data_IF_347607082264
#
_entry.id   IF_347607082264
#
_cell.length_a   1.000
_cell.length_b   1.000
_cell.length_c   1.000
_cell.angle_alpha   90.00
_cell.angle_beta   90.00
_cell.angle_gamma   90.00
#
_symmetry.space_group_name_H-M   'P 1'
#
loop_
_entity.id
_entity.type
_entity.pdbx_description
1 polymer ?
#
# COMPACT_ATOMS: atom_id res chain seq x y z
N UNK A 1 13.10 29.18 12.38
CA UNK A 1 13.18 28.18 11.66
C UNK A 1 12.20 27.74 10.57
N UNK A 2 12.10 27.95 9.73
CA UNK A 2 10.76 27.47 8.61
C UNK A 2 10.24 26.09 9.36
N UNK A 3 9.51 25.00 9.86
CA UNK A 3 9.43 23.95 9.56
C UNK A 3 9.53 23.28 8.07
N UNK A 4 10.43 21.90 8.46
CA UNK A 4 10.55 21.30 7.01
C UNK A 4 8.76 20.64 7.25
N UNK A 5 8.31 20.33 5.61
CA UNK A 5 7.12 19.88 5.74
C UNK A 5 7.38 18.73 5.40
N UNK A 6 7.02 18.04 6.16
CA UNK A 6 6.70 16.12 6.29
C UNK A 6 5.59 15.83 5.79
N UNK A 7 6.03 14.47 5.01
CA UNK A 7 4.61 13.89 4.96
C UNK A 7 4.25 13.68 5.48
N UNK A 8 2.81 13.47 5.62
CA UNK A 8 1.91 12.73 6.79
C UNK A 8 1.32 11.72 6.24
N UNK A 9 0.57 10.77 6.84
CA UNK A 9 0.05 9.34 6.77
C UNK A 9 1.18 8.08 6.48
N UNK A 10 0.53 7.19 5.70
CA UNK A 10 1.15 6.28 5.79
C UNK A 10 1.38 5.64 4.34
N UNK A 11 2.49 4.49 3.96
CA UNK A 11 2.10 4.03 2.80
C UNK A 11 1.11 2.94 2.93
N UNK A 12 0.53 2.78 1.58
CA UNK A 12 -0.69 1.41 1.85
C UNK A 12 -0.21 0.71 0.74
N UNK A 13 -0.20 -0.70 1.28
CA UNK A 13 -0.01 -1.82 0.64
C UNK A 13 -1.04 -2.37 -0.38
N UNK A 14 -1.47 -3.06 -0.60
CA UNK A 14 -2.15 -3.80 -1.92
C UNK A 14 -2.72 -4.35 -0.97
N UNK A 15 -2.31 -5.38 0.10
CA UNK A 15 -3.36 -6.10 1.35
C UNK A 15 -4.55 -5.10 1.76
N UNK A 16 -4.36 -4.01 1.99
CA UNK A 16 -5.28 -3.47 2.32
C UNK A 16 -6.10 -2.84 1.87
N UNK A 17 -5.77 -2.12 0.43
CA UNK A 17 -6.95 -1.67 -0.75
C UNK A 17 -7.56 -2.59 -0.86
N UNK A 18 -7.14 -3.92 -0.86
CA UNK A 18 -7.64 -5.36 -1.81
C UNK A 18 -8.99 -5.34 -0.29
N UNK A 19 -8.59 -5.40 0.75
CA UNK A 19 -9.69 -5.73 1.83
C UNK A 19 -10.60 -4.54 2.09
N UNK A 20 -10.56 -3.32 1.35
CA UNK A 20 -11.76 -2.00 1.19
C UNK A 20 -12.58 -2.42 0.11
N UNK A 21 -12.22 -3.18 -0.50
CA UNK A 21 -13.20 -3.41 -2.25
C UNK A 21 -13.51 -4.83 -2.23
N UNK A 22 -12.85 -5.50 -2.19
CA UNK A 22 -12.69 -6.93 -1.67
C UNK A 22 -13.31 -8.09 -0.33
N UNK A 23 -14.44 -8.32 -0.65
CA UNK A 23 -15.44 -8.65 1.02
C UNK A 23 -14.47 -10.07 1.66
N UNK A 24 -13.85 -10.53 0.75
CA UNK A 24 -13.29 -12.03 0.96
C UNK A 24 -11.69 -11.73 1.66
N UNK A 25 -11.40 -10.30 1.54
CA UNK A 25 -9.89 -9.94 1.92
C UNK A 25 -10.21 -8.79 3.10
N UNK A 26 -11.26 -8.49 3.21
CA UNK A 26 -12.09 -7.45 4.50
C UNK A 26 -11.36 -7.75 5.80
N UNK A 27 -10.68 -6.80 6.80
CA UNK A 27 -10.38 -7.31 7.83
C UNK A 27 -10.51 -6.34 8.70
N UNK A 28 -10.47 -5.87 10.48
CA UNK A 28 -10.59 -5.07 10.72
C UNK A 28 -9.70 -3.96 10.99
N UNK A 29 -8.33 -4.68 10.87
CA UNK A 29 -7.38 -3.68 10.72
C UNK A 29 -7.79 -3.13 9.40
N UNK A 30 -7.86 -3.09 8.08
CA UNK A 30 -7.96 -2.72 6.70
C UNK A 30 -8.98 -1.92 7.30
N UNK A 31 -10.06 -1.63 7.76
CA UNK A 31 -11.46 -1.14 8.03
C UNK A 31 -11.17 0.02 8.76
N UNK A 32 -9.79 0.46 10.16
CA UNK A 32 -9.51 1.27 10.79
C UNK A 32 -8.29 2.05 9.97
N UNK A 33 -7.49 1.60 8.99
CA UNK A 33 -6.85 2.06 8.08
C UNK A 33 -7.39 3.06 6.89
N UNK A 34 -8.69 2.42 6.83
CA UNK A 34 -9.83 3.27 5.92
C UNK A 34 -10.17 4.70 6.69
N UNK A 35 -10.35 4.38 7.57
CA UNK A 35 -10.78 5.36 8.68
C UNK A 35 -10.09 6.53 8.98
N UNK A 36 -8.42 6.22 8.58
CA UNK A 36 -7.64 7.57 8.76
C UNK A 36 -7.38 8.45 7.62
N UNK A 37 -8.03 7.81 6.47
CA UNK A 37 -8.19 8.68 4.95
C UNK A 37 -9.32 9.94 5.14
N UNK A 38 -9.98 9.94 6.31
CA UNK A 38 -10.88 11.45 6.45
C UNK A 38 -9.05 12.58 7.46
N UNK A 39 -8.40 12.20 7.88
CA UNK A 39 -7.54 12.55 8.70
C UNK A 39 -6.02 12.97 7.63
N UNK A 40 -5.62 11.54 7.21
CA UNK A 40 -4.25 11.60 6.15
C UNK A 40 -4.59 11.08 4.99
N UNK A 41 -3.52 11.76 4.14
CA UNK A 41 -3.62 10.80 2.91
C UNK A 41 -2.50 9.44 2.96
N UNK A 42 -3.08 8.32 2.02
CA UNK A 42 -1.99 7.15 1.95
C UNK A 42 -1.10 7.93 1.03
N UNK A 43 0.10 7.27 0.79
CA UNK A 43 0.70 7.22 -0.03
C UNK A 43 1.07 5.52 -0.79
N UNK A 44 1.78 5.67 -1.81
CA UNK A 44 1.88 4.24 -2.60
C UNK A 44 3.09 4.06 -3.59
N UNK A 45 3.44 3.56 -4.06
CA UNK A 45 4.49 3.42 -5.22
C UNK A 45 3.24 2.87 -6.16
N UNK A 46 3.67 3.53 -7.56
CA UNK A 46 3.12 3.34 -9.19
C UNK A 46 2.64 1.43 -8.97
N UNK A 47 3.46 0.85 -8.75
CA UNK A 47 3.27 -0.54 -8.29
C UNK A 47 2.12 -1.15 -8.19
N UNK A 48 1.46 -0.10 -7.23
CA UNK A 48 0.06 -0.60 -6.35
C UNK A 48 -1.33 -0.95 -7.38
N UNK A 49 -1.02 0.03 -8.46
CA UNK A 49 -2.01 0.26 -9.02
C UNK A 49 -2.12 -1.60 -10.29
N UNK A 50 -0.76 -1.48 -10.64
CA UNK A 50 -0.75 -2.91 -11.20
C UNK A 50 -1.06 -4.15 -10.63
N UNK A 51 -0.62 -3.87 -8.93
CA UNK A 51 -1.01 -5.43 -8.52
C UNK A 51 -2.48 -5.47 -8.56
N UNK A 52 -3.03 -4.04 -8.10
CA UNK A 52 -4.73 -3.78 -7.21
C UNK A 52 -5.12 -4.45 -8.71
N UNK A 53 -5.59 -3.96 -9.78
CA UNK A 53 -5.91 -4.23 -11.01
C UNK A 53 -5.57 -5.39 -11.49
N UNK A 54 -4.51 -6.20 -11.20
CA UNK A 54 -4.47 -7.82 -11.57
C UNK A 54 -5.27 -8.86 -10.71
N UNK A 55 -5.21 -7.92 -9.60
CA UNK A 55 -6.12 -8.87 -8.31
C UNK A 55 -7.95 -8.72 -9.09
N UNK A 56 -8.47 -7.42 -9.25
CA UNK A 56 -9.44 -7.20 -9.88
C UNK A 56 -9.54 -8.32 -11.06
N UNK A 57 -8.49 -8.28 -12.09
CA UNK A 57 -9.09 -8.99 -13.47
C UNK A 57 -8.69 -10.56 -13.16
N UNK A 58 -7.99 -11.01 -12.11
CA UNK A 58 -7.54 -12.12 -11.43
C UNK A 58 -9.94 -13.06 -10.79
N UNK A 59 -9.95 -12.27 -10.07
CA UNK A 59 -11.85 -11.95 -9.49
C UNK A 59 -12.72 -11.83 -10.78
N UNK A 60 -12.53 -10.71 -11.75
CA UNK A 60 -13.26 -11.45 -12.76
C UNK A 60 -13.21 -12.33 -13.60
N UNK A 61 -11.86 -13.14 -14.28
CA UNK A 61 -11.31 -14.17 -14.98
C UNK A 61 -12.43 -15.43 -13.90
N UNK A 62 -12.22 -15.32 -12.70
CA UNK A 62 -12.95 -16.54 -11.61
C UNK A 62 -14.47 -16.45 -11.97
N UNK A 63 -15.17 -15.42 -12.45
CA UNK A 63 -16.07 -15.16 -12.27
C UNK A 63 -16.97 -15.22 -11.02
N UNK A 64 -15.63 -14.28 -9.98
CA UNK A 64 -16.50 -13.90 -8.77
C UNK A 64 -16.84 -12.61 -8.62
N UNK A 65 -16.32 -11.64 -9.71
CA UNK A 65 -16.57 -10.28 -9.92
C UNK A 65 -17.02 -9.89 -11.44
N UNK A 66 -18.28 -9.17 -11.35
CA UNK A 66 -18.58 -8.98 -12.62
C UNK A 66 -17.87 -7.88 -12.89
N UNK A 67 -17.58 -7.41 -14.28
CA UNK A 67 -16.71 -6.97 -15.14
C UNK A 67 -16.81 -5.52 -14.85
N UNK A 68 -18.58 -5.13 -14.06
CA UNK A 68 -18.54 -3.66 -14.46
C UNK A 68 -18.66 -3.41 -12.92
N UNK A 69 -18.52 -4.80 -12.14
CA UNK A 69 -18.33 -3.67 -10.46
C UNK A 69 -16.92 -4.00 -10.58
N UNK A 70 -15.84 -4.60 -11.22
CA UNK A 70 -14.48 -4.37 -11.21
C UNK A 70 -14.42 -2.12 -11.55
N UNK A 71 -15.00 -2.31 -12.78
CA UNK A 71 -14.75 -0.54 -13.34
C UNK A 71 -15.42 0.18 -12.60
N UNK A 72 -16.25 -0.12 -11.66
CA UNK A 72 -16.92 0.79 -10.30
C UNK A 72 -15.89 1.04 -8.86
N UNK A 73 -15.02 -0.06 -9.09
CA UNK A 73 -14.12 -0.11 -7.89
C UNK A 73 -12.96 0.49 -8.67
N UNK A 74 -12.69 0.46 -9.45
CA UNK A 74 -11.48 1.62 -10.23
C UNK A 74 -11.56 2.98 -9.92
N UNK A 75 -13.04 3.06 -10.01
CA UNK A 75 -13.45 4.69 -9.86
C UNK A 75 -13.72 5.04 -9.15
N UNK A 76 -14.31 4.14 -7.97
CA UNK A 76 -13.87 4.11 -6.02
C UNK A 76 -12.60 4.89 -6.22
N UNK A 77 -11.79 4.28 -6.29
CA UNK A 77 -10.10 4.25 -5.90
C UNK A 77 -9.98 5.49 -6.10
N UNK A 78 -9.93 5.68 -7.71
CA UNK A 78 -9.44 6.92 -8.11
C UNK A 78 -9.82 8.42 -7.16
N UNK A 79 -10.50 8.05 -6.29
CA UNK A 79 -11.25 9.02 -5.71
C UNK A 79 -11.26 9.44 -4.39
N UNK A 80 -10.44 8.01 -3.63
CA UNK A 80 -9.49 8.31 -2.70
C UNK A 80 -8.21 9.01 -2.27
N UNK A 81 -7.80 10.00 -1.44
CA UNK A 81 -6.64 10.20 -1.16
C UNK A 81 -5.51 9.67 -1.14
N UNK A 82 -4.74 8.67 -2.36
CA UNK A 82 -3.89 8.06 -2.23
C UNK A 82 -3.17 8.76 -3.23
N UNK A 83 -1.63 9.04 -2.58
CA UNK A 83 -0.90 9.96 -3.45
C UNK A 83 0.27 9.15 -4.32
N UNK A 84 0.08 8.73 -5.39
CA UNK A 84 0.86 7.82 -5.67
C UNK A 84 2.15 7.97 -6.03
N UNK A 85 3.70 8.14 -5.97
CA UNK A 85 4.76 8.58 -6.26
C UNK A 85 5.29 8.30 -7.64
N UNK A 86 6.02 9.53 -8.23
CA UNK A 86 5.73 10.16 -9.23
C UNK A 86 7.49 9.81 -9.46
N UNK A 87 8.50 9.59 -8.06
CA UNK A 87 10.15 9.74 -8.19
C UNK A 87 10.23 7.93 -8.05
N UNK A 88 10.62 7.19 -9.05
CA UNK A 88 10.70 5.47 -9.08
C UNK A 88 12.14 5.64 -8.51
N UNK A 89 12.06 4.42 -7.12
CA UNK A 89 12.79 3.66 -6.53
C UNK A 89 14.16 3.54 -7.56
N UNK A 90 15.24 3.96 -7.10
CA UNK A 90 16.29 3.41 -7.32
C UNK A 90 17.08 1.99 -7.43
N UNK A 91 17.17 1.00 -8.44
CA UNK A 91 17.14 -0.34 -9.15
C UNK A 91 18.18 -0.70 -7.50
N UNK A 92 19.10 -0.45 -7.45
CA UNK A 92 20.34 -0.54 -6.26
C UNK A 92 19.72 -0.63 -5.15
N UNK A 93 18.46 0.06 -4.73
CA UNK A 93 18.01 0.44 -3.37
C UNK A 93 16.91 -0.60 -3.23
N UNK A 94 16.72 -0.82 -4.14
CA UNK A 94 15.31 -2.53 -3.94
C UNK A 94 16.19 -3.53 -4.17
N UNK A 95 16.90 -3.85 -4.90
CA UNK A 95 18.09 -4.76 -5.00
C UNK A 95 18.39 -4.97 -3.41
N UNK A 96 19.47 -3.96 -2.98
CA UNK A 96 19.46 -4.09 -1.47
C UNK A 96 18.33 -4.46 -0.68
N UNK A 97 17.01 -3.57 -0.27
CA UNK A 97 16.14 -4.22 0.15
C UNK A 97 15.84 -5.76 0.10
N UNK A 98 15.54 -6.22 -0.69
CA UNK A 98 14.99 -7.12 -1.20
C UNK A 98 16.31 -8.75 -0.47
N UNK A 99 16.91 -8.37 -0.88
CA UNK A 99 18.37 -9.09 0.06
C UNK A 99 18.61 -9.29 1.48
N UNK A 100 17.93 -8.06 1.79
CA UNK A 100 18.54 -7.38 3.40
C UNK A 100 17.27 -8.69 3.81
N UNK A 101 15.98 -8.25 3.24
CA UNK A 101 14.81 -8.10 4.12
C UNK A 101 14.05 -9.76 3.73
N UNK A 102 14.73 -10.04 2.95
CA UNK A 102 14.20 -11.32 2.03
C UNK A 102 12.68 -11.13 1.28
N UNK A 103 12.49 -9.98 1.08
CA UNK A 103 11.38 -9.57 0.23
C UNK A 103 11.70 -9.68 -0.73
N UNK A 104 10.37 -9.61 -2.08
CA UNK A 104 10.40 -9.65 -3.54
C UNK A 104 10.65 -8.12 -3.72
N UNK A 105 11.25 -7.73 -5.02
CA UNK A 105 11.41 -6.60 -5.11
C UNK A 105 10.03 -6.21 -5.23
N UNK A 106 9.06 -6.00 -5.49
CA UNK A 106 7.82 -5.58 -5.41
C UNK A 106 7.57 -5.40 -3.98
N UNK A 107 7.55 -6.04 -2.55
CA UNK A 107 7.45 -5.59 -1.54
C UNK A 107 8.59 -4.74 -1.05
N UNK A 108 9.58 -4.70 -1.67
CA UNK A 108 10.92 -3.90 -1.01
C UNK A 108 10.28 -2.28 -1.82
N UNK A 109 9.56 -2.52 -3.17
CA UNK A 109 8.93 -1.44 -3.32
C UNK A 109 8.64 -0.10 -2.36
N UNK A 110 7.13 -1.13 -1.46
CA UNK A 110 6.77 -0.45 -0.68
C UNK A 110 7.64 0.19 0.05
N UNK A 111 8.25 -0.69 1.00
CA UNK A 111 9.50 -0.32 1.73
C UNK A 111 10.08 0.68 1.68
N UNK A 112 10.81 0.73 0.53
CA UNK A 112 11.83 2.06 -0.16
C UNK A 112 10.64 3.66 0.07
N UNK A 113 9.56 3.16 -0.17
CA UNK A 113 8.91 4.18 -0.14
C UNK A 113 8.89 4.82 1.36
N UNK A 114 8.49 4.08 2.12
CA UNK A 114 8.43 4.31 3.37
C UNK A 114 9.32 4.77 4.13
N UNK A 115 10.78 4.31 3.78
CA UNK A 115 11.75 4.74 4.34
C UNK A 115 12.14 5.98 3.69
N UNK A 116 12.08 6.53 2.88
CA UNK A 116 12.01 7.75 1.99
C UNK A 116 11.25 8.71 2.65
N UNK A 117 9.93 8.55 2.86
CA UNK A 117 8.91 8.94 3.25
C UNK A 117 9.08 9.52 4.86
N UNK A 118 10.01 8.51 5.26
CA UNK A 118 9.85 8.20 6.89
C UNK A 118 8.26 7.64 7.72
N UNK A 119 7.57 7.62 6.68
CA UNK A 119 6.42 6.99 7.30
C UNK A 119 6.24 5.22 7.72
N UNK A 120 4.71 5.48 8.13
CA UNK A 120 5.14 3.58 8.68
C UNK A 120 4.26 3.06 7.30
N UNK A 121 4.02 1.53 7.08
CA UNK A 121 3.44 0.87 6.39
C UNK A 121 2.37 0.52 6.47
N UNK A 122 1.22 -0.08 6.41
CA UNK A 122 -0.03 -0.44 6.45
C UNK A 122 0.01 -1.54 5.79
N UNK A 123 -0.31 -2.82 5.88
CA UNK A 123 0.27 -4.23 5.62
C UNK A 123 -0.82 -4.97 6.35
N UNK A 124 -1.25 -5.89 5.34
CA UNK A 124 -1.25 -7.61 6.31
C UNK A 124 -0.52 -8.41 6.04
N UNK A 125 0.58 -8.14 5.33
CA UNK A 125 1.62 -8.91 5.12
C UNK A 125 2.82 -9.00 5.72
N UNK A 126 3.09 -10.45 6.51
CA UNK A 126 3.62 -10.92 7.73
C UNK A 126 5.13 -10.36 6.96
N UNK A 127 5.37 -10.66 6.45
CA UNK A 127 7.09 -10.64 5.63
C UNK A 127 6.99 -9.24 5.41
N UNK A 128 6.10 -7.83 5.00
CA UNK A 128 6.30 -6.96 5.06
C UNK A 128 6.26 -6.17 6.48
N UNK A 129 5.37 -6.47 6.98
CA UNK A 129 5.23 -6.18 8.38
C UNK A 129 6.87 -6.38 9.01
N UNK A 130 7.35 -7.54 9.26
CA UNK A 130 8.34 -7.87 9.69
C UNK A 130 9.42 -6.66 9.64
N UNK A 131 9.66 -6.31 8.30
CA UNK A 131 10.79 -5.84 7.35
C UNK A 131 10.41 -4.19 7.58
N UNK A 132 9.28 -3.84 7.86
CA UNK A 132 8.85 -2.11 8.82
C UNK A 132 9.41 -2.03 9.59
N UNK A 133 8.77 -3.12 10.77
CA UNK A 133 9.76 -3.24 12.15
C UNK A 133 11.10 -2.78 11.98
N UNK A 134 11.73 -4.06 11.20
CA UNK A 134 13.02 -4.03 11.68
C UNK A 134 13.40 -3.12 10.66
N UNK A 135 13.54 -2.33 9.86
CA UNK A 135 14.17 -0.99 9.15
C UNK A 135 13.75 0.42 10.05
N UNK A 136 12.83 0.30 10.57
CA UNK A 136 12.59 1.50 11.81
C UNK A 136 11.31 1.86 11.28
N UNK A 137 10.62 2.09 10.23
CA UNK A 137 8.86 2.74 9.61
C UNK A 137 8.29 2.25 10.53
N UNK A 138 8.48 0.96 10.75
CA UNK A 138 7.22 0.64 11.78
C UNK A 138 5.48 0.58 10.73
N UNK A 139 4.81 -0.44 11.09
CA UNK A 139 3.50 -0.77 10.71
C UNK A 139 2.58 0.42 11.48
N UNK A 140 1.74 0.93 10.54
CA UNK A 140 0.59 1.99 11.56
C UNK A 140 -0.56 1.09 12.29
N UNK A 141 0.06 1.97 13.70
CA UNK A 141 -0.96 1.15 14.57
C UNK A 141 -2.58 1.89 14.34
N UNK A 142 -3.25 1.51 14.48
CA UNK A 142 -5.23 1.93 14.78
C UNK A 142 -5.54 1.07 16.01
N UNK A 143 -6.34 2.29 16.31
CA UNK A 143 -7.36 1.78 17.11
C UNK A 143 -8.60 0.85 16.99
#
# INVERSE_FOLDING_TARGET
MTPVTEASGFVLDNSILCGWFLANQASPYGDAVGAQLKQVDAHAPWLLQLEFTNVLRTACRRGVLPIVSAHTIVDQVNKLPIRFDSSPAQTAALLSLALRFGLTSYDAAYLELALRLQLPLATRDAELAEAAWASGVGVLQVD
#
